data_IF_496718224300
#
_entry.id   IF_496718224300
#
_cell.length_a   1.000
_cell.length_b   1.000
_cell.length_c   1.000
_cell.angle_alpha   90.00
_cell.angle_beta   90.00
_cell.angle_gamma   90.00
#
_symmetry.space_group_name_H-M   'P 1'
#
loop_
_entity.id
_entity.type
_entity.pdbx_description
1 polymer ?
#
# COMPACT_ATOMS: atom_id res chain seq x y z
N UNK A 1 3.09 5.73 -15.15
CA UNK A 1 1.34 7.03 -15.12
C UNK A 1 1.70 6.83 -13.70
N UNK A 2 1.30 8.14 -13.00
CA UNK A 2 0.84 7.96 -11.37
C UNK A 2 -0.21 7.62 -11.57
N UNK A 3 -0.60 6.87 -10.62
CA UNK A 3 -1.76 6.21 -10.17
C UNK A 3 -2.73 6.73 -8.98
N UNK A 4 -2.00 7.92 -8.53
CA UNK A 4 -2.58 8.39 -7.41
C UNK A 4 -3.15 8.15 -6.47
N UNK A 5 -2.53 6.79 -5.90
CA UNK A 5 -2.37 5.72 -5.23
C UNK A 5 -2.33 6.81 -3.66
N UNK A 6 -1.41 7.37 -3.12
CA UNK A 6 -1.08 8.03 -2.29
C UNK A 6 -0.20 9.03 -2.59
N UNK A 7 -0.49 10.25 -1.82
CA UNK A 7 0.30 11.84 -1.92
C UNK A 7 1.54 11.33 -0.98
N UNK A 8 2.96 12.12 -2.19
CA UNK A 8 4.05 11.69 -1.97
C UNK A 8 4.13 12.42 -0.38
N UNK A 9 3.35 12.98 0.29
CA UNK A 9 3.70 12.48 1.86
C UNK A 9 3.64 11.61 2.99
N UNK A 10 3.02 10.65 2.30
CA UNK A 10 2.83 8.85 2.73
C UNK A 10 3.72 7.95 2.41
N UNK A 11 4.63 8.69 1.65
CA UNK A 11 5.44 7.66 1.06
C UNK A 11 6.54 7.55 2.24
N UNK A 12 7.13 8.56 3.14
CA UNK A 12 8.25 7.84 3.78
C UNK A 12 7.04 7.05 4.80
N UNK A 13 6.38 7.46 5.08
CA UNK A 13 5.14 6.25 6.61
C UNK A 13 4.93 4.90 5.87
N UNK A 14 4.97 4.75 4.77
CA UNK A 14 5.01 3.94 3.82
C UNK A 14 5.47 2.77 4.05
N UNK A 15 7.18 3.75 3.45
CA UNK A 15 8.41 3.21 4.01
C UNK A 15 8.40 2.65 5.36
N UNK A 16 8.37 3.35 6.36
CA UNK A 16 8.38 2.76 7.72
C UNK A 16 7.76 1.58 7.86
N UNK A 17 6.66 1.74 7.52
CA UNK A 17 5.57 0.71 7.83
C UNK A 17 5.84 -0.82 7.12
N UNK A 18 6.98 -0.74 5.57
CA UNK A 18 7.20 -1.47 4.89
C UNK A 18 8.63 -2.31 5.58
N UNK A 19 9.22 -1.86 6.36
CA UNK A 19 10.63 -1.80 6.40
C UNK A 19 10.25 -2.79 7.72
N UNK A 20 9.64 -1.81 8.97
CA UNK A 20 9.66 -2.17 10.23
C UNK A 20 7.91 -2.31 10.27
N UNK A 21 7.19 -3.54 9.51
CA UNK A 21 5.91 -4.03 9.94
C UNK A 21 5.81 -4.27 11.32
N UNK A 22 4.40 -4.28 12.01
CA UNK A 22 3.59 -3.95 13.68
C UNK A 22 3.26 -5.58 13.05
N UNK A 23 3.23 -6.16 12.10
CA UNK A 23 2.84 -7.65 11.43
C UNK A 23 3.32 -8.77 11.36
N UNK A 24 4.13 -9.67 12.43
CA UNK A 24 4.86 -10.35 11.42
C UNK A 24 4.61 -11.16 10.38
N UNK A 25 3.49 -11.53 10.23
CA UNK A 25 2.70 -11.94 8.73
C UNK A 25 3.26 -10.71 7.25
N UNK A 26 3.17 -9.66 7.83
CA UNK A 26 3.69 -8.74 6.65
C UNK A 26 5.36 -8.03 6.49
N UNK A 27 5.72 -9.17 7.48
CA UNK A 27 7.67 -9.12 7.18
C UNK A 27 8.27 -9.76 5.70
N UNK A 28 7.33 -10.60 5.16
CA UNK A 28 7.67 -11.20 3.66
C UNK A 28 7.77 -9.89 3.13
N UNK A 29 8.13 -9.97 1.78
CA UNK A 29 8.41 -8.78 0.80
C UNK A 29 7.77 -9.30 -0.35
N UNK A 30 6.38 -9.18 -0.15
CA UNK A 30 5.61 -10.09 -1.50
C UNK A 30 4.31 -8.57 -1.51
N UNK A 31 3.59 -8.86 -2.53
CA UNK A 31 2.67 -7.76 -3.34
C UNK A 31 1.75 -7.38 -1.92
N UNK A 32 1.47 -8.54 -1.88
CA UNK A 32 0.55 -8.58 -0.19
C UNK A 32 0.84 -8.19 0.86
N UNK A 33 2.20 -7.81 1.32
CA UNK A 33 2.56 -7.00 2.38
C UNK A 33 3.13 -5.42 1.88
N UNK A 34 3.10 -5.64 1.01
CA UNK A 34 3.41 -3.95 0.27
C UNK A 34 2.13 -3.44 0.43
N UNK A 35 0.89 -4.01 -0.15
CA UNK A 35 -0.15 -3.54 0.05
C UNK A 35 -0.36 -3.34 1.55
N UNK A 36 -0.24 -3.83 2.53
CA UNK A 36 -0.77 -3.72 3.98
C UNK A 36 0.72 -2.41 4.56
N UNK A 37 1.22 -2.34 4.02
CA UNK A 37 2.50 -1.25 4.18
C UNK A 37 1.20 -0.09 3.82
N UNK A 38 0.84 0.23 2.70
CA UNK A 38 -0.25 1.38 2.43
C UNK A 38 -0.79 1.79 3.02
N UNK A 39 -1.69 0.67 3.38
CA UNK A 39 -3.26 0.57 4.35
C UNK A 39 -2.99 1.00 5.85
N UNK A 40 -1.81 0.36 6.45
CA UNK A 40 -1.22 0.96 7.63
C UNK A 40 -1.77 2.33 8.17
N UNK A 41 -0.46 3.09 6.67
CA UNK A 41 -0.22 4.42 6.21
C UNK A 41 -1.05 5.19 6.42
N UNK A 42 -2.30 4.73 5.36
CA UNK A 42 -3.30 5.72 5.29
C UNK A 42 -4.53 5.56 6.63
N UNK A 43 -4.54 4.49 7.29
CA UNK A 43 -5.68 4.28 8.70
C UNK A 43 -5.94 5.70 9.20
N UNK A 44 -5.55 6.99 9.17
CA UNK A 44 -5.36 7.83 9.73
C UNK A 44 -6.02 8.96 8.92
N UNK A 45 -6.99 8.24 7.54
CA UNK A 45 -7.90 9.04 6.53
C UNK A 45 -8.76 7.87 5.95
N UNK A 46 -9.93 6.94 6.96
CA UNK A 46 -10.85 6.19 6.59
C UNK A 46 -11.65 6.41 5.50
N UNK A 47 -11.77 7.70 5.29
CA UNK A 47 -12.69 8.11 4.12
C UNK A 47 -12.22 7.94 2.64
N UNK A 48 -10.71 7.89 2.53
CA UNK A 48 -10.20 8.05 1.16
C UNK A 48 -9.66 6.56 1.22
N UNK A 49 -9.80 5.48 2.24
CA UNK A 49 -9.06 4.11 1.98
C UNK A 49 -9.08 3.68 1.09
N UNK A 50 -10.71 2.94 0.61
CA UNK A 50 -11.15 2.35 -0.08
C UNK A 50 -10.79 2.71 -1.48
N UNK A 51 -10.79 3.87 -1.96
CA UNK A 51 -11.01 4.38 -3.20
C UNK A 51 -9.18 4.25 -3.52
N UNK A 52 -8.33 4.16 -2.60
CA UNK A 52 -7.05 4.41 -2.58
C UNK A 52 -6.36 2.97 -2.48
N UNK A 53 -7.38 2.18 -1.78
CA UNK A 53 -6.61 0.54 -1.61
C UNK A 53 -6.77 -0.07 -2.96
N UNK A 54 -8.14 0.56 -3.55
CA UNK A 54 -8.58 -0.17 -5.16
C UNK A 54 -7.92 0.06 -6.37
N UNK A 55 -7.27 1.34 -5.98
CA UNK A 55 -5.79 1.85 -6.69
C UNK A 55 -4.88 1.32 -7.14
N UNK A 56 -4.76 0.83 -5.69
CA UNK A 56 -3.35 0.13 -5.68
C UNK A 56 -3.56 -1.21 -6.03
N UNK A 57 -4.45 -1.78 -5.46
CA UNK A 57 -4.89 -3.26 -6.12
C UNK A 57 -4.71 -3.27 -7.70
N UNK A 58 -5.54 -2.25 -8.35
CA UNK A 58 -5.32 -2.65 -9.67
C UNK A 58 -3.89 -2.32 -10.65
N UNK A 59 -3.12 -1.51 -9.59
CA UNK A 59 -2.02 -1.24 -10.01
C UNK A 59 -0.88 -2.37 -9.88
N UNK A 60 -1.10 -3.07 -8.55
CA UNK A 60 -0.57 -4.45 -8.12
C UNK A 60 -0.99 -5.48 -8.97
N UNK A 61 -2.25 -5.93 -9.64
CA UNK A 61 -2.02 -6.62 -10.44
C UNK A 61 -1.91 -6.12 -11.73
N UNK A 62 -1.73 -5.78 -12.12
CA UNK A 62 -1.10 -5.13 -13.30
C UNK A 62 0.30 -5.84 -13.28
N UNK A 63 1.32 -5.08 -12.78
CA UNK A 63 2.41 -5.64 -12.38
C UNK A 63 2.74 -7.10 -11.83
N UNK A 64 1.91 -7.80 -11.10
CA UNK A 64 1.85 -9.31 -11.01
C UNK A 64 1.52 -9.93 -12.05
N UNK A 65 1.15 -9.30 -13.27
CA UNK A 65 0.83 -10.24 -15.38
C UNK A 65 -0.64 -10.53 -14.78
N UNK A 66 -1.67 -10.21 -13.76
CA UNK A 66 -2.72 -10.86 -13.86
C UNK A 66 -4.17 -10.28 -14.36
N UNK A 67 -3.34 -8.84 -14.99
CA UNK A 67 -4.54 -8.13 -16.08
C UNK A 67 -3.66 -7.90 -17.27
#
# INVERSE_FOLDING_TARGET
MDAGVCSNQHIPKVLDHWRNPEHPCFRERTLWSLQNAFTEALKGNLNLLPTRTEKLHYLLDHHAGVN
#
